data_IF_541820464048
#
_entry.id   IF_541820464048
#
_cell.length_a   1.000
_cell.length_b   1.000
_cell.length_c   1.000
_cell.angle_alpha   90.00
_cell.angle_beta   90.00
_cell.angle_gamma   90.00
#
_symmetry.space_group_name_H-M   'P 1'
#
loop_
_entity.id
_entity.type
_entity.pdbx_description
1 polymer ?
#
# COMPACT_ATOMS: atom_id res chain seq x y z
N UNK A 1 -31.20 4.99 17.90
CA UNK A 1 -31.62 4.12 16.91
C UNK A 1 -30.47 3.21 16.76
N UNK A 2 -30.67 2.28 17.76
CA UNK A 2 -29.33 0.81 17.69
C UNK A 2 -28.91 0.38 16.58
N UNK A 3 -28.00 0.70 15.85
CA UNK A 3 -27.89 -0.05 14.38
C UNK A 3 -27.21 -1.66 14.80
N UNK A 4 -28.03 -1.98 15.37
CA UNK A 4 -27.79 -3.70 15.16
C UNK A 4 -27.99 -4.41 13.69
N UNK A 5 -26.73 -4.08 13.05
CA UNK A 5 -26.51 -4.81 11.44
C UNK A 5 -26.27 -6.18 12.15
N UNK A 6 -27.61 -7.24 12.02
CA UNK A 6 -27.71 -9.19 12.49
C UNK A 6 -26.50 -9.36 10.82
N UNK A 7 -25.42 -9.95 11.09
CA UNK A 7 -24.28 -10.41 9.94
C UNK A 7 -25.29 -11.89 9.10
N UNK A 8 -26.24 -11.88 9.89
CA UNK A 8 -26.51 -13.48 8.64
C UNK A 8 -27.43 -12.69 7.12
N UNK A 9 -28.04 -11.18 6.94
CA UNK A 9 -28.88 -10.79 6.22
C UNK A 9 -28.73 -10.56 4.98
N UNK A 10 -27.09 -10.20 5.00
CA UNK A 10 -26.32 -10.37 3.13
C UNK A 10 -26.39 -11.70 2.35
N UNK A 11 -27.77 -11.26 1.58
CA UNK A 11 -28.14 -11.94 0.32
C UNK A 11 -26.97 -11.85 -0.87
N UNK A 12 -26.60 -10.34 -0.85
CA UNK A 12 -25.37 -10.01 -1.70
C UNK A 12 -23.92 -10.18 -1.12
N UNK A 13 -23.34 -10.34 -2.18
CA UNK A 13 -21.92 -10.10 -1.75
C UNK A 13 -21.69 -8.35 -2.03
N UNK A 14 -20.92 -7.71 -1.38
CA UNK A 14 -20.95 -5.88 -1.19
C UNK A 14 -19.41 -5.91 -2.61
N UNK A 15 -19.27 -4.98 -3.07
CA UNK A 15 -18.98 -5.28 -4.16
C UNK A 15 -17.13 -5.07 -3.17
N UNK A 16 -15.62 -5.88 -3.81
CA UNK A 16 -14.74 -5.88 -3.25
C UNK A 16 -14.12 -4.32 -3.43
N UNK A 17 -13.12 -3.88 -2.32
CA UNK A 17 -12.00 -2.80 -2.90
C UNK A 17 -10.67 -3.31 -3.53
N UNK A 18 -10.89 -4.61 -3.56
CA UNK A 18 -9.59 -5.16 -4.23
C UNK A 18 -10.40 -6.49 -4.91
N UNK A 19 -9.45 -6.70 -6.65
CA UNK A 19 -10.02 -7.77 -7.70
C UNK A 19 -8.94 -9.08 -7.51
N UNK A 20 -8.02 -8.75 -7.13
CA UNK A 20 -6.61 -9.65 -7.03
C UNK A 20 -6.88 -10.98 -6.06
N UNK A 21 -8.37 -11.62 -5.68
CA UNK A 21 -8.50 -12.43 -4.55
C UNK A 21 -7.66 -12.13 -2.98
N UNK A 22 -6.60 -11.32 -2.86
CA UNK A 22 -6.39 -10.59 -1.93
C UNK A 22 -7.16 -9.82 -0.74
N UNK A 23 -7.52 -10.32 0.72
CA UNK A 23 -7.97 -9.39 0.96
C UNK A 23 -7.31 -8.61 2.47
N UNK A 24 -7.82 -7.67 2.32
CA UNK A 24 -7.04 -6.62 2.89
C UNK A 24 -7.47 -6.30 4.04
N UNK A 25 -6.74 -6.79 5.38
CA UNK A 25 -6.99 -6.57 6.77
C UNK A 25 -6.27 -5.30 7.51
N UNK A 26 -7.00 -4.35 7.88
CA UNK A 26 -6.76 -2.90 8.85
C UNK A 26 -7.10 -3.18 10.02
N UNK A 27 -5.40 -2.73 10.72
CA UNK A 27 -5.49 -3.21 12.05
C UNK A 27 -5.36 -1.75 12.27
N UNK A 28 -5.34 -1.19 13.85
CA UNK A 28 -4.97 0.19 14.48
C UNK A 28 -4.35 -0.30 16.03
N UNK A 29 -3.19 0.56 15.82
CA UNK A 29 -2.21 1.14 17.18
C UNK A 29 -3.40 1.30 17.77
N UNK A 30 -3.38 1.22 19.05
CA UNK A 30 -3.58 2.00 20.62
C UNK A 30 -3.17 3.81 20.15
N UNK A 31 -4.35 4.67 20.65
CA UNK A 31 -3.87 5.96 20.69
C UNK A 31 -2.60 6.51 21.91
N UNK A 32 -1.60 6.95 20.67
CA UNK A 32 -0.50 7.58 21.23
C UNK A 32 -0.72 9.08 21.05
N UNK A 33 0.13 9.77 21.45
CA UNK A 33 0.24 11.72 20.92
C UNK A 33 1.60 10.85 20.08
N UNK A 34 2.02 11.72 18.66
CA UNK A 34 2.91 12.07 18.45
C UNK A 34 4.57 12.73 19.27
N UNK A 35 5.19 12.38 18.84
CA UNK A 35 6.62 12.68 19.92
C UNK A 35 6.57 14.34 19.53
N UNK A 36 6.45 15.11 18.92
CA UNK A 36 6.14 16.18 18.01
C UNK A 36 5.39 17.28 18.08
N UNK A 37 4.20 16.76 18.89
CA UNK A 37 2.50 16.84 18.87
C UNK A 37 1.98 16.95 17.70
N UNK A 38 0.90 17.56 17.33
CA UNK A 38 0.11 17.35 16.54
C UNK A 38 0.19 17.76 15.16
N UNK A 39 0.12 17.16 14.05
CA UNK A 39 0.59 18.20 12.91
C UNK A 39 -0.99 19.18 12.73
N UNK A 40 -1.11 20.91 12.12
CA UNK A 40 -2.32 21.17 11.70
C UNK A 40 -3.29 20.64 11.19
N UNK A 41 -3.28 19.82 10.25
CA UNK A 41 -4.25 19.03 9.57
C UNK A 41 -4.85 17.86 9.91
N UNK A 42 -4.02 17.46 11.07
CA UNK A 42 -4.20 15.96 11.61
C UNK A 42 -5.33 16.43 13.07
N UNK A 43 -6.49 15.78 13.30
CA UNK A 43 -7.68 15.83 14.76
C UNK A 43 -6.89 15.50 15.93
N UNK A 44 -7.23 16.14 17.16
CA UNK A 44 -7.20 15.39 18.66
C UNK A 44 -8.03 15.17 18.99
N UNK A 45 -8.65 14.03 18.56
CA UNK A 45 -9.74 12.78 18.95
C UNK A 45 -9.99 11.72 20.07
N UNK A 46 -8.61 11.95 20.44
CA UNK A 46 -8.14 10.52 21.42
C UNK A 46 -8.47 9.02 20.66
N UNK A 47 -8.10 8.89 19.75
CA UNK A 47 -7.60 7.86 18.55
C UNK A 47 -6.45 7.61 17.85
N UNK A 48 -6.24 7.10 17.35
CA UNK A 48 -5.06 7.04 16.43
C UNK A 48 -4.67 8.12 15.95
N UNK A 49 -3.64 9.07 15.34
CA UNK A 49 -3.33 9.78 14.91
C UNK A 49 -4.13 10.21 13.38
N UNK A 50 -4.28 11.07 13.06
CA UNK A 50 -4.63 11.39 12.05
C UNK A 50 -6.60 10.73 11.67
N UNK A 51 -6.65 9.89 12.36
CA UNK A 51 -8.21 9.26 12.35
C UNK A 51 -9.33 9.72 13.11
N UNK A 52 -10.28 9.33 12.62
CA UNK A 52 -11.88 9.56 12.88
C UNK A 52 -12.12 8.61 14.12
N UNK A 53 -13.15 9.05 15.10
CA UNK A 53 -13.43 8.03 16.00
C UNK A 53 -14.89 7.01 15.22
N UNK A 54 -15.51 7.45 14.54
CA UNK A 54 -16.68 6.64 13.73
C UNK A 54 -15.90 5.63 12.44
N UNK A 55 -14.38 6.35 12.14
CA UNK A 55 -14.10 5.27 11.13
C UNK A 55 -14.55 3.87 11.49
N UNK A 56 -14.45 3.06 10.54
CA UNK A 56 -15.23 1.50 10.83
C UNK A 56 -13.97 0.85 11.53
N UNK A 57 -12.58 1.36 10.94
CA UNK A 57 -11.35 0.30 11.47
C UNK A 57 -10.94 0.84 12.72
N UNK A 58 -11.49 2.28 13.34
CA UNK A 58 -10.81 2.58 14.50
C UNK A 58 -12.40 2.05 16.00
N UNK A 59 -13.65 1.88 15.45
CA UNK A 59 -14.32 1.20 15.82
C UNK A 59 -14.26 -0.10 16.54
N UNK A 60 -14.08 -0.69 15.55
CA UNK A 60 -13.72 -2.36 15.36
C UNK A 60 -12.19 -2.64 16.79
N UNK A 61 -11.19 -1.87 16.66
CA UNK A 61 -9.63 -1.68 17.19
C UNK A 61 -10.68 -1.51 18.80
N UNK A 62 -11.72 -0.34 18.84
CA UNK A 62 -11.77 0.17 20.49
C UNK A 62 -12.40 -1.15 20.63
N UNK A 63 -13.46 -1.55 20.29
CA UNK A 63 -14.41 -3.14 20.54
C UNK A 63 -13.45 -3.86 21.19
N UNK A 64 -12.23 -3.75 21.09
CA UNK A 64 -11.21 -4.79 21.64
C UNK A 64 -9.83 -4.47 22.15
N UNK A 65 -10.47 -3.19 22.74
CA UNK A 65 -9.30 -2.60 23.11
C UNK A 65 -7.87 -2.40 22.77
N UNK A 66 -7.94 -2.47 21.17
CA UNK A 66 -6.53 -2.36 20.25
C UNK A 66 -5.81 -3.70 20.34
N UNK A 67 -6.61 -4.70 20.61
CA UNK A 67 -5.34 -6.19 20.85
C UNK A 67 -5.40 -6.43 19.63
N UNK A 68 -4.17 -7.13 19.14
CA UNK A 68 -4.08 -7.42 17.37
C UNK A 68 -4.30 -8.62 16.76
N UNK A 69 -4.29 -9.73 18.05
CA UNK A 69 -5.25 -10.88 17.75
C UNK A 69 -6.84 -10.88 17.41
N UNK A 70 -7.27 -10.42 18.48
CA UNK A 70 -8.63 -9.67 17.83
C UNK A 70 -9.45 -9.06 17.03
N UNK A 71 -8.65 -8.07 17.08
CA UNK A 71 -8.41 -6.81 15.87
C UNK A 71 -8.51 -7.74 14.66
N UNK A 72 -7.80 -8.73 14.54
CA UNK A 72 -7.52 -9.85 13.06
C UNK A 72 -8.90 -10.62 13.03
N UNK A 73 -8.92 -11.41 13.87
CA UNK A 73 -10.15 -12.65 14.22
C UNK A 73 -11.43 -11.76 13.50
N UNK A 74 -11.91 -10.99 14.60
CA UNK A 74 -13.18 -10.22 14.07
C UNK A 74 -13.71 -10.08 12.17
N UNK A 75 -11.88 -9.56 12.10
CA UNK A 75 -11.55 -8.85 10.66
C UNK A 75 -12.16 -9.89 9.30
N UNK A 76 -11.73 -11.22 9.94
CA UNK A 76 -11.45 -12.34 9.13
C UNK A 76 -13.13 -13.07 9.39
N UNK A 77 -13.88 -13.37 10.51
CA UNK A 77 -15.05 -13.42 10.84
C UNK A 77 -16.10 -12.56 9.86
N UNK A 78 -15.75 -11.06 9.80
CA UNK A 78 -17.01 -10.36 8.97
C UNK A 78 -16.37 -10.47 7.75
N UNK A 79 -15.37 -10.96 6.88
CA UNK A 79 -15.45 -11.16 5.63
C UNK A 79 -15.35 -12.36 5.30
N UNK A 80 -15.78 -13.98 6.22
CA UNK A 80 -16.35 -14.99 6.13
C UNK A 80 -17.54 -14.72 6.02
N UNK A 81 -18.49 -13.60 6.68
CA UNK A 81 -19.64 -13.77 6.71
C UNK A 81 -20.07 -13.02 5.48
N UNK A 82 -19.22 -12.07 4.95
CA UNK A 82 -19.56 -11.98 3.63
C UNK A 82 -19.25 -12.60 2.85
N UNK A 83 -18.61 -13.47 2.65
CA UNK A 83 -18.39 -14.71 1.78
C UNK A 83 -17.41 -14.24 0.94
N UNK A 84 -16.17 -13.08 1.12
CA UNK A 84 -14.96 -12.76 0.79
C UNK A 84 -13.96 -13.98 1.15
N UNK A 85 -13.39 -14.53 0.01
CA UNK A 85 -12.47 -15.33 -0.06
C UNK A 85 -11.25 -14.47 1.42
N UNK A 86 -10.64 -15.71 1.94
CA UNK A 86 -9.79 -14.89 3.33
C UNK A 86 -8.38 -16.03 3.12
N UNK A 87 -8.19 -16.70 1.88
CA UNK A 87 -7.02 -17.88 2.00
C UNK A 87 -5.52 -16.86 1.63
N UNK A 88 -6.01 -15.50 1.11
CA UNK A 88 -4.33 -14.72 0.68
C UNK A 88 -5.27 -13.18 1.64
N UNK A 89 -4.16 -12.71 2.59
CA UNK A 89 -4.22 -11.86 3.69
C UNK A 89 -3.39 -10.52 3.01
N UNK A 90 -3.51 -9.52 2.81
CA UNK A 90 -2.98 -8.01 3.04
C UNK A 90 -2.96 -7.67 4.53
N UNK A 91 -1.88 -7.60 5.38
CA UNK A 91 -1.63 -6.84 7.01
C UNK A 91 -1.54 -5.34 6.83
N UNK A 92 -2.50 -4.23 6.63
CA UNK A 92 -2.30 -2.71 7.10
C UNK A 92 -2.05 -2.54 8.56
N UNK A 93 -1.18 -2.48 8.63
CA UNK A 93 -0.68 -1.39 10.17
C UNK A 93 -1.30 0.04 10.34
N UNK A 94 -2.20 0.66 10.42
CA UNK A 94 -2.20 2.03 10.26
C UNK A 94 -2.26 2.68 11.55
N UNK A 95 -1.70 4.09 11.38
CA UNK A 95 -1.53 5.17 12.19
C UNK A 95 -0.40 6.06 12.35
N UNK A 96 0.54 5.50 11.26
CA UNK A 96 1.72 6.03 10.76
C UNK A 96 2.94 6.14 12.38
N UNK A 97 2.52 5.42 12.74
CA UNK A 97 3.98 5.89 14.56
C UNK A 97 4.23 4.56 15.03
N UNK A 98 3.32 3.23 14.35
CA UNK A 98 4.05 1.59 14.55
C UNK A 98 5.10 1.52 15.21
N UNK A 99 6.60 2.33 14.59
CA UNK A 99 7.99 2.19 14.44
C UNK A 99 8.06 2.65 15.78
N UNK A 100 7.38 3.77 16.31
CA UNK A 100 7.59 4.16 17.23
C UNK A 100 7.71 4.09 19.17
N UNK A 101 6.66 2.99 18.86
CA UNK A 101 6.30 2.23 20.18
C UNK A 101 7.15 1.51 20.32
N UNK A 102 7.92 1.02 21.91
CA UNK A 102 8.47 0.03 22.57
C UNK A 102 8.48 -1.33 21.85
N UNK A 103 9.82 -1.72 21.75
CA UNK A 103 9.95 -2.41 20.85
C UNK A 103 9.02 -3.72 21.68
N UNK A 104 9.34 -4.35 22.68
CA UNK A 104 8.27 -5.44 23.09
C UNK A 104 6.64 -4.98 22.65
N UNK A 105 6.21 -4.28 23.01
CA UNK A 105 5.30 -4.00 21.84
C UNK A 105 4.93 -3.95 20.45
N UNK A 106 6.10 -3.77 19.89
CA UNK A 106 5.89 -3.87 18.37
C UNK A 106 6.05 -5.43 18.06
N UNK A 107 7.13 -5.97 18.40
CA UNK A 107 7.20 -7.78 18.17
C UNK A 107 5.83 -8.46 18.80
N UNK A 108 5.26 -8.29 20.21
CA UNK A 108 3.67 -8.74 20.53
C UNK A 108 2.72 -8.58 19.58
N UNK A 109 2.81 -6.87 19.21
CA UNK A 109 1.76 -6.87 18.11
C UNK A 109 1.28 -7.28 16.92
N UNK A 110 2.89 -7.61 16.53
CA UNK A 110 3.33 -8.28 15.08
C UNK A 110 2.69 -9.85 15.23
N UNK A 111 3.16 -10.62 16.76
CA UNK A 111 2.67 -11.98 17.13
C UNK A 111 1.56 -11.68 16.81
N UNK A 112 0.88 -11.38 17.63
CA UNK A 112 -0.86 -11.02 17.82
C UNK A 112 -1.12 -11.08 16.46
N UNK A 113 -0.99 -10.30 15.48
CA UNK A 113 -1.72 -10.38 14.12
C UNK A 113 -1.33 -11.98 13.44
N UNK A 114 0.05 -12.34 13.47
CA UNK A 114 0.11 -13.88 13.26
C UNK A 114 -0.79 -14.80 13.81
N UNK A 115 -0.94 -14.94 15.04
CA UNK A 115 -1.72 -15.43 16.17
C UNK A 115 -3.14 -15.48 15.35
N UNK A 116 -3.75 -14.41 15.13
CA UNK A 116 -5.17 -14.41 14.89
C UNK A 116 -5.59 -14.58 13.25
N UNK A 117 -4.40 -14.94 12.78
CA UNK A 117 -4.50 -15.51 11.35
C UNK A 117 -4.49 -16.61 11.29
N UNK A 118 -3.87 -17.61 12.47
CA UNK A 118 -3.10 -19.13 11.87
C UNK A 118 -4.37 -19.51 13.14
N UNK A 119 -5.25 -18.98 13.64
CA UNK A 119 -6.38 -19.29 14.83
C UNK A 119 -5.44 -20.01 15.79
N UNK A 120 -4.25 -19.97 16.34
CA UNK A 120 -3.41 -20.57 17.14
C UNK A 120 -2.33 -19.32 18.10
N UNK A 121 -2.24 -19.86 19.31
CA UNK A 121 -1.08 -19.28 19.71
C UNK A 121 0.19 -19.78 19.50
N UNK A 122 0.86 -18.81 18.87
CA UNK A 122 2.52 -19.49 19.52
C UNK A 122 3.26 -18.88 20.74
N UNK A 123 4.47 -19.14 20.28
CA UNK A 123 5.48 -19.22 21.75
C UNK A 123 5.80 -18.21 21.20
N UNK A 124 6.74 -17.33 20.21
CA UNK A 124 7.28 -16.12 19.61
C UNK A 124 6.45 -15.80 18.16
N UNK A 125 7.16 -14.72 17.89
CA UNK A 125 6.96 -14.22 16.57
C UNK A 125 7.95 -15.16 15.50
N UNK A 126 8.56 -16.05 15.58
CA UNK A 126 9.32 -16.35 14.76
C UNK A 126 8.30 -18.03 14.62
N UNK A 127 7.67 -18.51 15.11
CA UNK A 127 7.03 -19.66 15.16
C UNK A 127 5.46 -19.34 14.74
N UNK A 128 4.98 -18.16 14.99
CA UNK A 128 3.80 -17.76 14.17
C UNK A 128 3.61 -17.56 12.90
N UNK A 129 5.46 -16.96 12.17
CA UNK A 129 5.51 -16.64 11.00
C UNK A 129 5.92 -18.13 10.02
N UNK A 130 6.32 -19.08 11.11
CA UNK A 130 6.70 -20.62 10.24
C UNK A 130 4.98 -20.93 10.11
N UNK A 131 4.56 -21.28 10.95
CA UNK A 131 2.84 -21.89 11.25
C UNK A 131 1.76 -20.91 10.14
N UNK A 132 2.26 -19.89 10.16
CA UNK A 132 1.42 -18.81 8.80
C UNK A 132 1.76 -19.42 7.40
N UNK A 133 3.17 -19.46 7.12
CA UNK A 133 3.79 -20.30 5.58
C UNK A 133 2.44 -21.35 4.83
N UNK A 134 1.79 -22.10 5.96
CA UNK A 134 1.25 -23.09 5.65
C UNK A 134 -0.47 -23.62 6.18
N UNK A 135 -0.54 -21.48 6.73
CA UNK A 135 -1.78 -21.38 7.24
C UNK A 135 -2.94 -21.38 6.66
N UNK A 136 -4.54 -21.19 6.85
CA UNK A 136 -5.38 -21.42 5.74
C UNK A 136 -5.30 -19.92 5.74
N UNK A 137 -5.12 -18.83 6.66
CA UNK A 137 -5.21 -17.27 6.51
C UNK A 137 -3.79 -17.03 6.05
N UNK A 138 -3.01 -16.91 4.76
CA UNK A 138 -1.76 -16.67 4.52
C UNK A 138 -1.79 -14.82 4.40
N UNK A 139 -0.79 -14.53 5.37
CA UNK A 139 -0.16 -13.17 4.68
C UNK A 139 0.80 -13.18 4.02
N UNK A 140 0.27 -12.50 2.42
CA UNK A 140 0.88 -12.57 1.77
C UNK A 140 1.53 -11.22 1.15
N UNK A 141 0.93 -9.99 1.92
CA UNK A 141 1.92 -8.89 2.03
C UNK A 141 1.11 -8.15 4.01
N UNK A 142 2.71 -7.52 3.77
CA UNK A 142 2.57 -6.74 5.33
C UNK A 142 2.67 -5.53 5.18
N UNK A 143 1.91 -4.40 5.24
CA UNK A 143 2.33 -3.18 5.10
C UNK A 143 2.13 -2.26 6.51
N UNK A 144 3.21 -1.76 6.67
CA UNK A 144 3.75 -0.48 7.84
C UNK A 144 3.58 0.68 7.38
N UNK A 145 2.76 1.74 7.73
CA UNK A 145 2.82 3.14 7.61
C UNK A 145 3.66 3.73 8.51
N UNK A 146 4.90 4.99 8.16
CA UNK A 146 5.67 5.36 8.77
C UNK A 146 5.66 6.71 8.78
N UNK A 147 6.04 7.56 9.36
CA UNK A 147 6.84 9.22 9.09
C UNK A 147 8.36 8.58 8.21
N UNK A 148 8.54 9.58 7.57
CA UNK A 148 10.20 9.44 6.53
C UNK A 148 11.22 9.18 7.38
N UNK A 149 10.82 10.10 8.34
CA UNK A 149 12.15 10.30 9.89
C UNK A 149 12.02 9.08 10.68
N UNK A 150 11.07 8.11 10.44
CA UNK A 150 11.37 7.04 11.36
C UNK A 150 11.33 6.03 10.49
N UNK A 151 12.28 5.78 9.72
CA UNK A 151 12.75 4.92 8.85
C UNK A 151 14.52 4.76 8.40
N UNK A 152 15.21 4.61 9.98
CA UNK A 152 16.84 3.95 9.79
C UNK A 152 17.44 2.98 9.82
N UNK A 153 18.40 2.35 9.37
CA UNK A 153 18.40 0.90 9.13
C UNK A 153 18.07 -0.15 9.83
N UNK A 154 18.11 0.34 11.46
CA UNK A 154 17.45 -0.54 12.05
C UNK A 154 15.88 -0.96 12.27
N UNK A 155 15.13 0.07 11.74
CA UNK A 155 13.64 0.64 11.59
C UNK A 155 13.31 -0.66 10.25
N UNK A 156 14.50 -0.37 9.44
CA UNK A 156 14.51 -1.25 8.30
C UNK A 156 14.55 -2.79 8.93
N UNK A 157 15.59 -3.25 9.16
CA UNK A 157 16.21 -4.70 10.02
C UNK A 157 14.47 -5.05 10.62
N UNK A 158 13.82 -3.91 11.30
CA UNK A 158 13.25 -4.78 12.46
C UNK A 158 11.78 -4.55 11.23
N UNK A 159 11.86 -4.01 9.87
CA UNK A 159 10.38 -4.22 9.28
C UNK A 159 10.43 -5.67 8.45
N UNK A 160 11.70 -5.72 8.22
CA UNK A 160 12.18 -6.82 7.58
C UNK A 160 11.65 -8.18 8.77
N UNK A 161 11.98 -8.63 10.08
CA UNK A 161 12.15 -9.59 11.14
C UNK A 161 10.14 -9.58 11.08
N UNK A 162 9.51 -8.53 10.98
CA UNK A 162 8.49 -8.94 11.02
C UNK A 162 7.55 -9.17 9.76
N UNK A 163 8.40 -10.09 8.36
CA UNK A 163 7.73 -9.98 7.45
C UNK A 163 7.27 -8.65 6.54
N UNK A 164 7.33 -7.62 6.69
CA UNK A 164 6.78 -6.46 6.06
C UNK A 164 7.10 -6.56 4.65
N UNK A 165 6.66 -6.17 3.77
CA UNK A 165 6.69 -6.28 2.13
C UNK A 165 6.82 -4.94 1.48
N UNK A 166 6.08 -4.05 2.20
CA UNK A 166 5.25 -2.66 2.33
C UNK A 166 5.58 -1.68 3.13
N UNK A 167 5.89 -0.43 2.67
CA UNK A 167 6.08 0.53 3.40
C UNK A 167 5.51 1.70 2.81
N UNK A 168 4.37 2.57 3.78
CA UNK A 168 3.92 3.74 3.52
C UNK A 168 4.94 5.21 3.95
N UNK A 169 5.21 5.85 3.22
CA UNK A 169 5.52 6.67 3.80
C UNK A 169 4.25 7.67 3.89
N UNK A 170 4.13 8.73 4.97
CA UNK A 170 3.36 9.82 5.58
C UNK A 170 4.24 10.99 4.62
N UNK A 171 4.81 11.19 3.83
CA UNK A 171 5.21 12.50 2.83
C UNK A 171 4.05 13.54 2.50
N UNK A 172 3.11 13.12 2.47
CA UNK A 172 2.15 15.11 2.16
C UNK A 172 2.38 15.40 0.86
N UNK A 173 3.56 16.38 0.82
CA UNK A 173 4.08 17.32 -0.29
C UNK A 173 5.58 17.60 0.29
N UNK A 174 6.62 17.30 -1.43
CA UNK A 174 7.56 17.68 -0.69
C UNK A 174 8.02 18.88 -1.01
N UNK A 175 7.66 20.05 0.38
CA UNK A 175 8.59 21.20 0.39
C UNK A 175 8.70 21.42 1.97
N UNK A 176 10.00 21.57 2.82
CA UNK A 176 10.15 21.95 3.94
C UNK A 176 10.00 23.35 4.56
N UNK A 177 9.12 24.21 3.87
CA UNK A 177 8.77 25.33 4.29
C UNK A 177 7.12 24.80 4.78
N UNK A 178 6.42 24.14 3.84
CA UNK A 178 4.85 23.50 4.11
C UNK A 178 4.88 22.67 5.24
N UNK A 179 6.18 21.35 5.39
CA UNK A 179 6.62 20.63 6.81
C UNK A 179 6.43 21.77 7.96
N UNK A 180 7.08 22.95 8.03
CA UNK A 180 7.55 23.62 9.00
C UNK A 180 6.08 24.32 8.98
N UNK A 181 5.48 25.13 8.39
CA UNK A 181 4.11 25.77 8.52
C UNK A 181 3.25 24.69 9.43
N UNK A 182 3.12 23.24 8.69
CA UNK A 182 2.25 22.13 9.70
C UNK A 182 2.69 21.47 10.64
N UNK A 183 3.17 22.14 11.24
CA UNK A 183 4.29 21.08 12.09
C UNK A 183 4.57 19.76 11.90
N UNK A 184 5.02 19.57 10.81
CA UNK A 184 5.46 18.37 10.33
C UNK A 184 6.92 17.63 10.41
N UNK A 185 6.91 16.59 11.27
CA UNK A 185 8.66 16.52 11.94
C UNK A 185 9.40 15.41 11.19
N UNK A 186 9.58 15.77 9.31
CA UNK A 186 10.26 15.92 8.75
C UNK A 186 10.48 16.67 7.72
N UNK A 187 11.65 16.12 7.27
CA UNK A 187 11.98 17.29 5.82
C UNK A 187 11.99 16.35 4.67
N UNK A 188 12.21 17.08 3.49
CA UNK A 188 12.56 16.14 1.79
C UNK A 188 13.37 15.29 1.75
N UNK A 189 14.78 15.57 2.43
CA UNK A 189 15.69 14.43 2.73
C UNK A 189 15.27 13.18 3.59
N UNK A 190 14.76 13.37 4.88
CA UNK A 190 14.14 12.18 5.59
C UNK A 190 13.60 11.76 4.25
N UNK A 191 12.22 12.22 3.21
CA UNK A 191 11.80 11.02 2.58
C UNK A 191 12.50 10.79 1.15
N UNK A 192 13.46 11.76 1.10
CA UNK A 192 14.85 10.84 0.05
C UNK A 192 16.00 9.77 0.70
N UNK A 193 15.65 10.05 2.05
CA UNK A 193 16.56 9.08 3.04
C UNK A 193 16.05 7.65 3.20
N UNK A 194 14.87 7.67 3.64
CA UNK A 194 13.90 6.90 3.96
C UNK A 194 13.52 6.00 2.49
N UNK A 195 13.09 6.32 1.15
CA UNK A 195 13.36 5.69 0.19
C UNK A 195 14.15 4.82 -0.21
N UNK A 196 15.63 5.63 -0.04
CA UNK A 196 16.92 4.73 -0.70
C UNK A 196 16.81 3.84 -0.01
N UNK A 197 16.72 3.66 1.92
CA UNK A 197 17.01 2.72 2.35
C UNK A 197 15.84 1.34 2.07
N UNK A 198 14.71 1.56 1.87
CA UNK A 198 13.39 1.06 1.59
C UNK A 198 13.54 0.45 0.01
N UNK A 199 13.99 1.13 -0.33
CA UNK A 199 14.54 0.68 -2.32
C UNK A 199 15.52 -0.42 -2.30
N UNK A 200 16.69 -0.04 -1.60
CA UNK A 200 18.40 -1.06 -1.05
C UNK A 200 17.75 -2.33 -0.60
N UNK A 201 16.75 -2.04 0.67
CA UNK A 201 16.19 -3.46 1.61
C UNK A 201 15.26 -4.44 0.59
N UNK A 202 14.71 -3.82 -0.64
CA UNK A 202 13.81 -4.46 -1.51
C UNK A 202 12.32 -4.43 -0.97
N UNK A 203 11.94 -2.88 -0.68
CA UNK A 203 10.39 -2.83 0.05
C UNK A 203 9.79 -2.08 -1.21
N UNK A 204 8.66 -2.39 -0.84
CA UNK A 204 7.57 -1.42 -2.44
C UNK A 204 7.37 -0.22 -1.47
N UNK A 205 7.57 0.71 -2.19
CA UNK A 205 7.23 1.63 -1.76
C UNK A 205 6.05 2.62 -2.03
N UNK A 206 5.21 2.89 -1.23
CA UNK A 206 3.81 4.10 -1.11
C UNK A 206 4.09 5.54 -0.49
N UNK A 207 3.91 6.56 -1.12
CA UNK A 207 3.26 7.77 -0.74
C UNK A 207 1.69 8.16 -0.55
N UNK A 208 2.01 8.74 0.81
CA UNK A 208 0.77 9.58 0.57
C UNK A 208 0.80 10.94 0.41
N UNK A 209 0.09 11.49 -0.37
CA UNK A 209 0.05 12.85 -0.76
C UNK A 209 -1.41 13.50 -0.65
N UNK A 210 -0.79 14.77 0.11
CA UNK A 210 -2.46 15.71 0.23
C UNK A 210 -2.01 17.44 -0.59
N UNK A 211 -2.78 16.90 -2.04
CA UNK A 211 -2.71 18.31 -2.46
C UNK A 211 -3.65 19.27 -1.31
N UNK A 212 -3.58 20.80 -1.75
CA UNK A 212 -4.29 21.72 -0.65
C UNK A 212 -3.56 21.53 0.66
N UNK A 213 -2.32 21.19 1.43
CA UNK A 213 -2.20 21.17 2.48
C UNK A 213 -2.10 23.41 2.43
N UNK A 214 -1.73 23.66 3.80
CA UNK A 214 -1.28 25.02 3.66
C UNK A 214 -0.44 26.07 3.21
N UNK A 215 -0.01 26.57 2.52
CA UNK A 215 0.98 27.44 1.78
C UNK A 215 1.27 26.64 0.57
N UNK A 216 0.37 25.81 0.16
CA UNK A 216 -0.23 25.26 -0.84
C UNK A 216 -0.53 25.65 -2.18
N UNK A 217 -0.89 25.08 -3.31
CA UNK A 217 -2.10 25.75 -4.50
C UNK A 217 -1.85 24.73 -5.60
N UNK A 218 -2.76 24.94 -6.69
CA UNK A 218 -2.80 23.88 -7.31
C UNK A 218 -1.62 23.58 -8.28
N UNK A 219 -1.18 24.73 -8.96
CA UNK A 219 0.37 25.17 -9.56
C UNK A 219 1.21 24.58 -8.81
N UNK A 220 1.29 24.44 -7.26
CA UNK A 220 2.47 23.59 -6.35
C UNK A 220 2.61 22.01 -6.63
N UNK A 221 1.05 21.99 -6.35
CA UNK A 221 0.60 20.04 -6.40
C UNK A 221 0.72 19.57 -7.55
N UNK A 222 0.73 20.26 -8.49
CA UNK A 222 0.95 19.33 -9.83
C UNK A 222 2.59 19.54 -9.95
N UNK A 223 3.18 20.59 -9.92
CA UNK A 223 4.86 20.66 -9.77
C UNK A 223 5.47 19.80 -8.80
N UNK A 224 5.18 19.63 -7.67
CA UNK A 224 5.49 18.20 -6.70
C UNK A 224 4.95 17.09 -7.02
N UNK A 225 4.26 17.12 -7.58
CA UNK A 225 4.35 15.54 -8.70
C UNK A 225 4.75 15.38 -9.70
N UNK A 226 4.90 16.03 -10.42
CA UNK A 226 5.75 15.86 -11.29
C UNK A 226 7.21 16.06 -11.16
N UNK A 227 7.67 16.63 -9.95
CA UNK A 227 9.12 16.34 -8.92
C UNK A 227 8.79 14.76 -8.88
N UNK A 228 7.90 14.51 -8.17
CA UNK A 228 7.89 13.26 -7.50
C UNK A 228 8.19 11.74 -8.77
N UNK A 229 8.08 11.83 -9.25
CA UNK A 229 7.96 11.13 -10.73
C UNK A 229 9.27 11.49 -11.83
N UNK A 230 10.10 12.84 -11.68
CA UNK A 230 10.54 12.96 -12.51
C UNK A 230 12.41 12.67 -11.85
N UNK A 231 12.02 13.26 -10.57
CA UNK A 231 13.34 13.52 -10.12
C UNK A 231 13.58 11.71 -9.34
N UNK A 232 14.97 11.29 -9.30
CA UNK A 232 15.54 9.85 -8.93
C UNK A 232 15.47 9.50 -7.68
N UNK A 233 15.08 11.18 -7.08
CA UNK A 233 15.54 10.42 -5.16
C UNK A 233 14.19 10.05 -4.99
N UNK A 234 13.33 9.91 -5.47
CA UNK A 234 11.45 9.43 -5.16
C UNK A 234 10.93 8.55 -6.08
N UNK A 235 10.57 8.66 -6.86
CA UNK A 235 9.72 7.12 -7.59
C UNK A 235 9.25 6.54 -6.78
N UNK A 236 8.30 6.40 -6.08
CA UNK A 236 7.12 5.02 -5.34
C UNK A 236 6.80 4.66 -6.56
N UNK A 237 6.36 3.58 -5.53
CA UNK A 237 5.69 2.51 -6.80
C UNK A 237 4.57 2.05 -6.97
N UNK A 238 3.64 3.16 -5.30
CA UNK A 238 2.32 3.88 -5.28
C UNK A 238 2.10 4.56 -4.72
N UNK A 239 1.29 5.33 -4.64
CA UNK A 239 0.45 7.00 -4.22
C UNK A 239 -0.59 6.60 -3.55
N UNK A 240 -1.00 6.83 -2.62
CA UNK A 240 -2.51 7.27 -2.07
C UNK A 240 -2.82 9.04 -2.01
N UNK A 241 -4.02 9.15 -2.66
CA UNK A 241 -3.72 11.05 -2.66
C UNK A 241 -5.47 11.12 -2.05
N UNK A 242 -5.29 12.52 -0.94
CA UNK A 242 -6.11 12.57 0.52
C UNK A 242 -5.85 14.35 -0.07
N UNK A 243 -6.67 15.03 -1.01
CA UNK A 243 -6.78 16.16 -0.48
C UNK A 243 -7.13 16.93 0.94
N UNK A 244 -6.46 17.76 1.32
CA UNK A 244 -6.59 18.05 2.29
C UNK A 244 -7.77 18.75 3.26
N UNK A 245 -8.62 18.37 4.02
CA UNK A 245 -9.79 18.48 4.35
C UNK A 245 -9.76 19.14 6.08
N UNK A 246 -10.62 19.93 6.10
CA UNK A 246 -10.89 20.16 7.63
C UNK A 246 -11.72 19.50 8.48
N UNK A 247 -10.89 18.94 9.62
CA UNK A 247 -11.45 17.79 10.61
C UNK A 247 -11.72 18.73 12.13
N UNK A 248 -12.41 18.48 12.59
CA UNK A 248 -13.07 18.93 14.15
C UNK A 248 -11.86 18.64 14.75
N UNK A 249 -10.92 19.37 15.51
CA UNK A 249 -10.10 19.05 16.37
C UNK A 249 -8.73 19.35 16.35
N UNK A 250 -8.43 19.85 14.79
CA UNK A 250 -7.61 20.09 14.46
C UNK A 250 -6.87 21.35 14.12
N UNK A 251 -5.91 21.66 14.44
CA UNK A 251 -5.42 23.33 14.31
C UNK A 251 -6.05 23.90 13.35
N UNK A 252 -5.96 23.45 11.83
CA UNK A 252 -6.70 23.95 10.35
C UNK A 252 -7.95 24.13 10.50
N UNK A 253 -8.90 23.99 11.63
CA UNK A 253 -10.28 24.45 11.96
C UNK A 253 -10.14 25.71 12.28
N UNK A 254 -9.12 25.96 13.10
CA UNK A 254 -9.35 27.33 13.81
C UNK A 254 -8.88 28.55 12.42
N UNK A 255 -7.78 28.20 11.88
CA UNK A 255 -7.39 28.63 10.71
C UNK A 255 -8.68 28.76 9.29
N UNK A 256 -8.94 27.68 9.78
CA UNK A 256 -10.14 27.84 8.61
C UNK A 256 -11.57 29.12 8.88
N UNK A 257 -12.01 28.76 10.43
CA UNK A 257 -12.79 30.03 10.61
C UNK A 257 -12.26 31.30 11.26
N UNK A 258 -11.24 31.49 11.00
CA UNK A 258 -10.59 32.90 11.14
C UNK A 258 -10.11 33.28 9.55
N UNK A 259 -10.68 32.42 8.36
CA UNK A 259 -10.40 32.85 7.00
C UNK A 259 -8.92 32.58 6.31
N UNK A 260 -7.99 32.26 7.67
CA UNK A 260 -6.48 31.92 7.07
C UNK A 260 -6.28 30.40 6.45
N UNK A 261 -6.98 29.71 6.28
CA UNK A 261 -7.06 28.75 5.30
C UNK A 261 -8.24 28.53 4.79
N UNK A 262 -8.54 27.83 3.01
CA UNK A 262 -9.82 27.37 2.73
C UNK A 262 -9.34 25.97 1.74
N UNK A 263 -9.95 25.25 1.73
CA UNK A 263 -9.60 23.47 1.54
C UNK A 263 -10.27 24.15 -0.03
N UNK A 264 -9.36 22.98 -1.02
CA UNK A 264 -10.06 22.97 -2.33
C UNK A 264 -11.61 22.37 -2.69
N UNK A 265 -12.35 22.84 -3.56
CA UNK A 265 -13.60 23.36 -4.37
C UNK A 265 -13.82 21.95 -5.08
N UNK A 266 -14.35 21.04 -5.06
CA UNK A 266 -14.66 20.03 -5.93
C UNK A 266 -14.21 19.93 -7.24
N UNK A 267 -14.38 20.90 -8.15
CA UNK A 267 -13.74 21.21 -9.10
C UNK A 267 -12.22 21.24 -9.46
N UNK A 268 -11.97 21.67 -8.09
CA UNK A 268 -10.41 22.09 -7.87
C UNK A 268 -9.12 20.54 -7.66
N UNK A 269 -10.41 19.55 -6.95
CA UNK A 269 -9.60 18.97 -6.86
C UNK A 269 -10.00 17.51 -8.05
N UNK A 270 -11.04 18.10 -8.36
CA UNK A 270 -11.10 16.99 -10.20
C UNK A 270 -9.82 17.98 -10.88
N UNK A 271 -9.52 18.72 -10.90
CA UNK A 271 -8.78 19.44 -11.95
C UNK A 271 -7.31 18.72 -11.43
N UNK A 272 -6.88 18.69 -10.04
CA UNK A 272 -5.32 18.60 -9.44
C UNK A 272 -5.72 16.95 -9.54
N UNK A 273 -6.65 16.23 -9.52
CA UNK A 273 -6.23 14.61 -9.41
C UNK A 273 -6.27 14.49 -10.95
N UNK A 274 -7.12 14.95 -12.31
CA UNK A 274 -6.59 14.56 -13.31
C UNK A 274 -5.18 14.94 -14.01
N UNK A 275 -4.54 16.06 -13.65
CA UNK A 275 -3.34 16.19 -14.16
C UNK A 275 -2.14 15.66 -13.19
N UNK A 276 -2.91 15.31 -11.83
CA UNK A 276 -1.51 14.08 -11.80
C UNK A 276 -1.78 13.00 -12.06
N UNK A 277 -3.07 12.59 -12.91
CA UNK A 277 -3.49 10.95 -13.38
C UNK A 277 -2.45 10.94 -14.61
N UNK A 278 -2.50 12.15 -15.13
CA UNK A 278 -1.69 12.44 -16.19
C UNK A 278 0.02 11.92 -16.85
N UNK A 279 0.22 12.76 -15.06
CA UNK A 279 1.81 12.58 -14.57
C UNK A 279 2.26 11.32 -14.47
N UNK A 280 1.15 10.58 -13.62
CA UNK A 280 1.83 9.09 -13.24
C UNK A 280 2.22 8.00 -13.77
N UNK A 281 3.38 7.76 -13.72
CA UNK A 281 3.72 6.44 -15.21
C UNK A 281 3.37 5.23 -15.03
N UNK A 282 3.61 4.26 -15.69
CA UNK A 282 3.23 3.44 -15.62
C UNK A 282 3.42 1.73 -14.64
N UNK A 283 4.60 2.44 -14.23
CA UNK A 283 4.72 1.73 -13.28
C UNK A 283 4.33 1.84 -11.59
N UNK A 284 4.03 2.96 -11.36
CA UNK A 284 3.11 3.86 -10.12
C UNK A 284 1.41 3.34 -10.10
N UNK A 285 1.30 2.76 -9.07
CA UNK A 285 -0.02 2.43 -8.74
C UNK A 285 -0.63 3.66 -7.50
N UNK A 286 -1.91 4.38 -8.26
CA UNK A 286 -2.69 5.04 -7.50
C UNK A 286 -3.88 4.14 -6.49
N UNK A 287 -3.18 3.40 -5.30
CA UNK A 287 -3.77 2.80 -4.47
C UNK A 287 -5.59 3.36 -4.19
N UNK A 288 -5.17 4.69 -4.08
CA UNK A 288 -6.57 5.34 -3.36
C UNK A 288 -6.86 6.96 -3.76
N UNK A 289 -8.03 7.24 -3.89
CA UNK A 289 -8.21 8.50 -4.16
C UNK A 289 -9.43 8.69 -2.98
N UNK A 290 -9.17 10.05 -2.01
CA UNK A 290 -10.08 10.09 -0.74
C UNK A 290 -9.91 9.60 0.06
N UNK A 291 -9.71 9.95 1.33
CA UNK A 291 -9.97 9.29 2.37
C UNK A 291 -11.60 9.26 2.70
N UNK A 292 -12.19 8.33 3.36
CA UNK A 292 -13.58 8.44 3.41
C UNK A 292 -13.32 9.13 5.24
N UNK A 293 -14.06 9.96 5.44
CA UNK A 293 -14.16 10.87 6.60
C UNK A 293 -15.84 10.43 6.76
N UNK A 294 -16.37 10.42 8.02
CA UNK A 294 -17.50 10.42 8.06
C UNK A 294 -17.90 11.80 8.08
N UNK A 295 -19.03 12.58 7.10
CA UNK A 295 -19.71 13.37 7.20
C UNK A 295 -19.44 14.53 8.67
N UNK A 296 -20.27 13.83 9.86
CA UNK A 296 -20.18 14.21 10.90
C UNK A 296 -18.72 14.73 11.84
N UNK A 297 -17.61 14.41 10.93
CA UNK A 297 -16.64 15.03 11.26
C UNK A 297 -15.70 15.45 9.91
N UNK A 298 -16.49 16.10 9.11
CA UNK A 298 -16.05 17.48 8.14
C UNK A 298 -16.52 18.60 8.55
N UNK A 299 -15.78 19.32 8.94
CA UNK A 299 -16.00 20.88 9.22
C UNK A 299 -16.12 21.75 7.73
N UNK A 300 -14.75 21.27 6.90
CA UNK A 300 -14.74 22.17 5.79
C UNK A 300 -14.26 21.07 4.61
N UNK A 301 -14.65 20.98 3.00
CA UNK A 301 -14.21 20.65 2.10
C UNK A 301 -15.29 19.76 1.18
N UNK A 302 -14.62 18.36 1.00
CA UNK A 302 -15.50 17.78 0.00
C UNK A 302 -16.41 16.60 0.53
N UNK A 303 -17.40 16.45 0.47
CA UNK A 303 -18.20 15.49 1.22
C UNK A 303 -18.35 14.03 0.15
N UNK A 304 -17.69 14.34 -1.19
CA UNK A 304 -17.46 13.24 -2.07
C UNK A 304 -16.39 12.72 -2.44
N UNK A 305 -17.06 11.25 -2.06
CA UNK A 305 -16.21 10.06 -1.70
C UNK A 305 -15.64 8.93 -2.60
N UNK A 306 -16.93 9.40 -3.90
CA UNK A 306 -16.50 9.06 -5.27
C UNK A 306 -15.94 9.83 -6.11
N UNK A 307 -15.11 10.56 -6.00
CA UNK A 307 -14.11 11.66 -6.81
C UNK A 307 -13.36 10.03 -7.83
N UNK A 308 -12.72 9.06 -7.06
CA UNK A 308 -12.25 8.16 -8.55
C UNK A 308 -13.61 8.72 -9.85
N UNK A 309 -14.35 8.37 -9.59
CA UNK A 309 -15.44 7.66 -10.60
C UNK A 309 -15.46 8.90 -11.40
N UNK A 310 -16.12 9.94 -10.82
CA UNK A 310 -16.14 11.50 -11.38
C UNK A 310 -14.93 11.94 -12.07
N UNK A 311 -13.62 11.87 -11.77
CA UNK A 311 -12.12 11.90 -12.61
C UNK A 311 -11.77 10.44 -13.84
N UNK A 312 -12.48 9.64 -13.55
CA UNK A 312 -12.83 8.63 -14.76
C UNK A 312 -13.63 8.95 -15.91
N UNK A 313 -14.26 9.62 -15.70
CA UNK A 313 -15.27 9.90 -16.42
C UNK A 313 -15.33 11.41 -17.35
N UNK A 314 -14.32 12.04 -16.41
CA UNK A 314 -13.71 13.27 -17.43
C UNK A 314 -12.23 12.83 -17.76
N UNK A 315 -11.56 11.89 -17.45
CA UNK A 315 -10.26 11.44 -17.89
C UNK A 315 -9.82 10.05 -17.82
N UNK A 316 -10.08 9.32 -19.27
CA UNK A 316 -10.42 8.07 -19.41
C UNK A 316 -8.80 7.49 -19.74
N UNK A 317 -7.48 8.18 -20.07
CA UNK A 317 -6.38 7.86 -20.53
C UNK A 317 -5.19 7.78 -19.08
N UNK A 318 -5.59 7.29 -18.25
CA UNK A 318 -5.13 7.00 -17.39
C UNK A 318 -3.73 5.96 -17.56
N UNK A 319 -2.87 6.09 -17.51
CA UNK A 319 -1.97 5.32 -17.51
C UNK A 319 -1.02 4.19 -16.35
N UNK A 320 -1.73 4.43 -15.13
CA UNK A 320 -1.54 3.96 -13.79
C UNK A 320 -1.86 2.56 -14.04
N UNK A 321 -0.76 2.09 -13.04
CA UNK A 321 -1.42 0.18 -13.12
C UNK A 321 -2.63 -0.10 -12.68
N UNK A 322 -3.59 0.99 -11.37
CA UNK A 322 -4.82 0.37 -11.00
C UNK A 322 -5.95 0.60 -12.57
N UNK A 323 -5.35 1.73 -13.01
CA UNK A 323 -6.33 1.75 -14.29
C UNK A 323 -6.19 0.26 -15.73
N UNK A 324 -5.12 0.26 -15.67
CA UNK A 324 -5.06 -1.36 -17.09
C UNK A 324 -4.79 -2.35 -16.00
N UNK A 325 -5.15 -2.56 -14.70
CA UNK A 325 -5.60 -3.86 -14.02
C UNK A 325 -6.74 -4.56 -14.54
N UNK A 326 -6.38 -5.91 -14.89
CA UNK A 326 -7.55 -6.88 -16.37
C UNK A 326 -8.37 -6.77 -15.20
N UNK A 327 -8.78 -6.88 -13.87
CA UNK A 327 -9.56 -7.40 -12.78
C UNK A 327 -10.50 -6.02 -13.30
N UNK A 328 -10.00 -4.83 -12.88
CA UNK A 328 -10.43 -3.64 -13.26
C UNK A 328 -11.47 -3.43 -14.10
N UNK A 329 -10.57 -3.80 -15.32
CA UNK A 329 -11.50 -3.99 -16.51
C UNK A 329 -12.13 -4.73 -17.03
N UNK A 330 -12.55 -5.72 -16.22
CA UNK A 330 -13.64 -6.91 -16.45
C UNK A 330 -14.74 -6.14 -15.59
N UNK A 331 -14.37 -6.11 -14.35
CA UNK A 331 -15.71 -5.52 -13.48
C UNK A 331 -16.34 -4.40 -14.27
N UNK A 332 -15.93 -3.19 -14.76
CA UNK A 332 -16.02 -2.10 -15.44
C UNK A 332 -16.52 -2.53 -16.88
N UNK A 333 -16.46 -3.20 -17.53
CA UNK A 333 -16.61 -3.66 -18.73
C UNK A 333 -17.09 -5.06 -18.87
N UNK A 334 -17.83 -5.97 -18.06
CA UNK A 334 -18.55 -7.23 -18.06
C UNK A 334 -18.60 -8.00 -19.45
N UNK A 335 -18.99 -7.26 -20.36
CA UNK A 335 -19.50 -8.27 -21.99
C UNK A 335 -18.19 -7.84 -22.71
N UNK A 336 -17.32 -7.39 -22.57
CA UNK A 336 -16.18 -7.03 -23.22
C UNK A 336 -15.38 -8.24 -23.41
N UNK A 337 -15.28 -8.55 -24.75
CA UNK A 337 -14.26 -10.12 -25.10
C UNK A 337 -12.52 -9.11 -24.81
N UNK A 338 -12.33 -10.20 -23.78
CA UNK A 338 -10.57 -10.22 -23.87
C UNK A 338 -9.80 -10.64 -24.73
N UNK A 339 -9.15 -9.49 -25.17
CA UNK A 339 -8.00 -10.02 -25.77
C UNK A 339 -6.52 -10.89 -24.90
N UNK A 340 -6.42 -11.98 -25.39
CA UNK A 340 -5.48 -13.12 -24.52
C UNK A 340 -4.10 -12.61 -24.86
N UNK A 341 -4.30 -12.34 -26.40
CA UNK A 341 -2.61 -11.86 -27.13
C UNK A 341 -1.58 -11.16 -26.27
N UNK A 342 -1.16 -11.82 -25.10
CA UNK A 342 -0.15 -11.26 -24.27
C UNK A 342 1.20 -11.43 -24.52
N UNK A 343 1.45 -10.42 -24.37
CA UNK A 343 3.30 -9.68 -24.71
C UNK A 343 3.72 -9.24 -23.39
N UNK A 344 5.47 -9.18 -23.19
CA UNK A 344 6.04 -9.14 -22.30
C UNK A 344 6.71 -7.32 -22.47
N UNK A 345 6.26 -6.46 -21.75
CA UNK A 345 7.04 -5.41 -22.01
C UNK A 345 7.90 -4.70 -20.65
N UNK A 346 9.08 -4.26 -20.56
CA UNK A 346 9.81 -3.73 -19.50
C UNK A 346 10.13 -2.45 -19.86
N UNK A 347 9.72 -1.36 -18.86
CA UNK A 347 10.16 -0.56 -18.62
C UNK A 347 11.37 -0.11 -17.48
N UNK A 348 12.61 0.58 -17.97
CA UNK A 348 13.49 0.78 -17.33
C UNK A 348 13.56 2.17 -16.72
N UNK A 349 14.04 2.27 -15.32
CA UNK A 349 14.21 3.35 -14.65
C UNK A 349 15.10 3.90 -13.73
N UNK A 350 16.05 4.86 -13.81
CA UNK A 350 16.50 5.42 -12.30
C UNK A 350 16.05 5.41 -11.08
N UNK A 351 15.85 4.91 -9.93
CA UNK A 351 15.63 5.53 -8.75
C UNK A 351 16.40 5.08 -7.66
N UNK A 352 16.54 5.73 -6.84
CA UNK A 352 17.60 6.14 -5.30
C UNK A 352 18.78 5.59 -6.38
N UNK A 353 19.72 6.05 -6.95
CA UNK A 353 20.88 5.80 -7.51
C UNK A 353 20.57 4.16 -8.21
N UNK A 354 20.31 3.41 -8.02
CA UNK A 354 19.49 2.10 -8.06
C UNK A 354 18.92 2.23 -9.89
N UNK A 355 19.07 0.56 -9.96
CA UNK A 355 18.38 0.64 -11.87
C UNK A 355 16.98 -0.23 -11.54
N UNK A 356 15.82 0.53 -11.91
CA UNK A 356 14.71 -0.59 -11.42
C UNK A 356 13.99 -1.08 -12.89
N UNK A 357 13.80 -2.19 -12.80
CA UNK A 357 13.17 -2.79 -13.92
C UNK A 357 11.76 -2.96 -13.94
N UNK A 358 10.40 -2.69 -14.52
CA UNK A 358 9.38 -3.13 -14.45
C UNK A 358 8.96 -3.72 -15.50
N UNK A 359 8.98 -5.37 -14.81
CA UNK A 359 8.43 -5.96 -16.22
C UNK A 359 6.64 -6.37 -15.91
N UNK A 360 6.33 -6.06 -17.29
CA UNK A 360 4.70 -6.17 -17.37
C UNK A 360 4.19 -7.20 -18.73
N UNK A 361 3.08 -7.84 -18.48
CA UNK A 361 2.88 -8.71 -18.85
C UNK A 361 0.91 -8.09 -19.58
N UNK A 362 1.26 -7.67 -20.65
CA UNK A 362 -0.11 -7.07 -21.43
C UNK A 362 -0.51 -7.50 -22.36
N UNK A 363 -1.68 -6.61 -22.72
CA UNK A 363 -2.47 -7.71 -24.29
C UNK A 363 -2.47 -5.94 -24.82
N UNK A 364 -2.75 -5.89 -26.01
CA UNK A 364 -2.93 -4.45 -27.46
C UNK A 364 -3.28 -3.65 -26.67
N UNK A 365 -4.03 -3.79 -25.85
CA UNK A 365 -4.66 -2.40 -25.14
C UNK A 365 -4.31 -2.13 -24.13
N UNK A 366 -2.99 -2.94 -23.79
CA UNK A 366 -2.24 -2.29 -22.73
C UNK A 366 -2.77 -2.92 -21.01
N UNK A 367 -3.38 -3.36 -21.07
CA UNK A 367 -4.30 -3.86 -19.83
C UNK A 367 -3.23 -5.27 -19.19
N UNK A 368 -3.22 -4.95 -18.18
CA UNK A 368 -2.05 -5.96 -17.25
C UNK A 368 -2.48 -7.02 -16.38
N UNK A 369 -1.96 -8.36 -17.21
CA UNK A 369 -2.37 -9.38 -16.17
C UNK A 369 -1.22 -9.76 -15.73
N UNK A 370 -0.19 -9.25 -15.58
CA UNK A 370 0.89 -9.60 -14.36
C UNK A 370 2.32 -8.78 -14.26
N UNK A 371 2.66 -8.50 -13.15
CA UNK A 371 4.14 -7.45 -13.11
C UNK A 371 5.22 -8.42 -12.39
N UNK A 372 6.14 -7.84 -12.55
CA UNK A 372 7.48 -7.86 -11.50
C UNK A 372 8.43 -6.67 -11.50
N UNK A 373 8.46 -6.37 -10.13
CA UNK A 373 9.83 -5.01 -10.08
C UNK A 373 10.96 -5.97 -9.40
N UNK A 374 11.72 -5.23 -10.40
CA UNK A 374 13.53 -5.85 -10.24
C UNK A 374 14.13 -4.92 -10.01
N UNK A 375 15.02 -5.28 -8.98
CA UNK A 375 16.16 -3.70 -8.86
C UNK A 375 17.46 -4.17 -9.01
N UNK A 376 18.45 -3.60 -9.72
CA UNK A 376 19.69 -4.01 -9.52
C UNK A 376 19.70 -2.58 -8.14
N UNK A 377 20.27 -2.84 -6.68
CA UNK A 377 20.32 -1.90 -5.96
C UNK A 377 21.65 -1.32 -6.24
N UNK A 378 22.19 -0.10 -5.49
CA UNK A 378 23.31 0.74 -5.72
C UNK A 378 23.90 0.29 -4.69
N UNK A 379 23.58 0.03 -3.32
CA UNK A 379 24.37 -0.15 -2.08
C UNK A 379 23.45 -0.69 -1.06
N UNK A 380 23.45 -2.31 -1.41
CA UNK A 380 22.77 -2.99 -0.51
C UNK A 380 22.79 -2.54 1.17
N UNK A 381 22.00 -2.25 1.87
CA UNK A 381 21.91 -2.07 3.63
C UNK A 381 21.81 -3.48 4.55
N UNK A 382 21.47 -4.14 3.56
CA UNK A 382 21.52 -5.60 4.24
C UNK A 382 22.37 -6.68 3.51
N UNK A 383 23.10 -7.67 4.65
CA UNK A 383 24.25 -8.63 3.62
C UNK A 383 23.72 -9.10 2.98
N UNK A 384 22.25 -9.82 3.11
CA UNK A 384 21.87 -10.94 2.34
C UNK A 384 21.59 -10.60 0.82
N UNK A 385 21.99 -9.39 0.69
CA UNK A 385 21.41 -8.47 -0.66
C UNK A 385 22.48 -8.19 -1.34
N UNK A 386 23.89 -8.29 -0.32
CA UNK A 386 25.11 -8.09 -1.28
C UNK A 386 25.45 -9.21 -2.70
N UNK A 387 25.98 -8.27 -3.82
CA UNK A 387 26.00 -9.00 -4.83
C UNK A 387 24.91 -9.82 -6.04
N UNK A 388 22.87 -9.81 -4.86
CA UNK A 388 22.05 -9.81 -5.39
C UNK A 388 21.42 -8.74 -6.39
N UNK A 389 20.79 -9.20 -7.38
CA UNK A 389 19.75 -8.32 -7.62
C UNK A 389 18.17 -8.89 -6.45
N UNK A 390 17.53 -7.65 -6.61
CA UNK A 390 16.11 -7.61 -5.56
C UNK A 390 14.40 -8.08 -6.94
N UNK A 391 14.35 -8.63 -6.30
CA UNK A 391 12.70 -8.40 -6.43
C UNK A 391 11.65 -8.09 -5.59
N UNK A 392 11.22 -7.19 -5.78
CA UNK A 392 10.78 -6.24 -5.04
C UNK A 392 8.91 -6.36 -5.07
N UNK A 393 8.33 -7.18 -5.94
CA UNK A 393 7.29 -7.15 -6.03
C UNK A 393 7.19 -8.45 -7.38
N UNK A 394 6.22 -9.69 -7.18
CA UNK A 394 5.43 -10.15 -7.99
C UNK A 394 4.35 -10.21 -7.91
N UNK A 395 3.16 -10.07 -9.10
CA UNK A 395 1.80 -10.16 -8.60
C UNK A 395 1.33 -10.18 -9.64
N UNK A 396 0.68 -11.30 -9.72
CA UNK A 396 -0.29 -11.71 -11.12
C UNK A 396 -2.07 -11.69 -10.96
N UNK A 397 -2.57 -10.79 -12.65
CA UNK A 397 -3.96 -10.42 -11.87
C UNK A 397 -4.95 -11.70 -12.83
N UNK A 398 -5.92 -12.16 -12.05
CA UNK A 398 -6.68 -13.28 -12.80
C UNK A 398 -7.07 -14.27 -12.65
N UNK A 399 -5.92 -14.93 -11.36
CA UNK A 399 -5.80 -16.30 -11.47
C UNK A 399 -7.15 -16.85 -10.87
N UNK A 400 -7.91 -16.22 -10.04
CA UNK A 400 -9.40 -16.22 -9.73
C UNK A 400 -10.31 -14.70 -9.84
N UNK A 401 -11.15 -14.29 -10.90
CA UNK A 401 -12.15 -13.45 -10.55
C UNK A 401 -13.10 -13.60 -10.31
N UNK A 402 -13.78 -13.22 -9.39
CA UNK A 402 -15.18 -13.87 -8.80
C UNK A 402 -15.73 -12.31 -9.45
N UNK A 403 -16.55 -12.61 -10.37
CA UNK A 403 -17.31 -11.07 -10.55
C UNK A 403 -18.92 -11.79 -11.11
N UNK A 404 -19.80 -11.41 -9.59
CA UNK A 404 -21.08 -11.79 -9.77
C UNK A 404 -20.81 -13.53 -9.42
N UNK A 405 -21.73 -14.37 -10.51
CA UNK A 405 -22.04 -15.81 -10.05
C UNK A 405 -21.31 -16.29 -10.91
N UNK A 406 -20.31 -15.87 -12.00
CA UNK A 406 -19.48 -16.31 -12.98
C UNK A 406 -18.04 -16.52 -12.90
N UNK A 407 -17.40 -17.78 -12.51
CA UNK A 407 -16.10 -17.68 -12.26
C UNK A 407 -15.94 -17.51 -13.78
N UNK A 408 -15.01 -16.54 -14.28
CA UNK A 408 -13.89 -16.28 -15.06
C UNK A 408 -12.37 -16.68 -14.66
N UNK A 409 -12.66 -18.24 -14.78
CA UNK A 409 -11.29 -19.09 -15.43
C UNK A 409 -9.80 -18.73 -16.24
N UNK A 410 -9.11 -17.54 -16.22
CA UNK A 410 -8.03 -17.41 -17.08
C UNK A 410 -7.42 -18.37 -17.30
N UNK A 411 -7.85 -19.70 -17.92
CA UNK A 411 -7.38 -21.17 -17.97
C UNK A 411 -5.72 -20.69 -18.52
N UNK A 412 -5.54 -19.85 -19.88
CA UNK A 412 -4.43 -19.42 -20.55
C UNK A 412 -3.11 -18.60 -19.52
N UNK A 413 -3.78 -17.83 -18.01
CA UNK A 413 -2.75 -17.12 -17.29
C UNK A 413 -2.64 -18.05 -16.31
N UNK A 414 -2.48 -19.65 -16.21
CA UNK A 414 -1.30 -20.48 -15.53
C UNK A 414 0.16 -20.20 -16.45
N UNK A 415 0.96 -19.77 -15.26
CA UNK A 415 2.51 -19.76 -15.05
C UNK A 415 3.04 -18.36 -15.87
N UNK A 416 1.99 -17.05 -15.90
CA UNK A 416 3.02 -15.65 -15.94
C UNK A 416 3.44 -15.85 -15.08
N UNK A 417 3.16 -15.90 -13.42
CA UNK A 417 4.34 -15.57 -12.58
C UNK A 417 5.75 -16.11 -12.80
N UNK A 418 5.62 -17.70 -13.22
CA UNK A 418 6.67 -17.92 -13.63
C UNK A 418 7.40 -17.66 -15.00
N UNK A 419 7.23 -16.99 -15.84
CA UNK A 419 7.57 -16.54 -16.98
C UNK A 419 8.19 -15.25 -16.51
N UNK A 420 7.29 -14.23 -15.55
CA UNK A 420 7.84 -12.76 -15.27
C UNK A 420 9.38 -13.47 -14.24
N UNK A 421 9.60 -14.22 -13.26
CA UNK A 421 10.66 -14.89 -12.59
C UNK A 421 11.90 -15.26 -13.61
N UNK A 422 11.82 -15.90 -14.67
CA UNK A 422 12.44 -16.46 -15.57
C UNK A 422 13.01 -15.30 -16.20
N UNK A 423 12.33 -14.51 -16.70
CA UNK A 423 12.87 -13.15 -17.31
C UNK A 423 13.42 -12.51 -16.62
N UNK A 424 13.52 -12.24 -15.05
CA UNK A 424 13.93 -11.40 -13.61
C UNK A 424 15.23 -11.91 -13.54
N UNK A 425 15.68 -13.78 -13.83
CA UNK A 425 16.75 -14.08 -13.47
C UNK A 425 17.90 -13.87 -14.87
N UNK A 426 17.16 -13.84 -16.32
CA UNK A 426 17.85 -13.49 -17.58
C UNK A 426 18.63 -12.19 -17.57
N UNK A 427 17.77 -11.09 -16.95
CA UNK A 427 18.42 -10.12 -16.83
C UNK A 427 19.15 -9.95 -15.74
N UNK A 428 19.50 -10.51 -14.21
CA UNK A 428 20.10 -10.49 -13.76
C UNK A 428 21.82 -11.18 -13.48
N UNK A 429 21.01 -12.63 -15.12
CA UNK A 429 22.72 -12.76 -15.27
C UNK A 429 22.97 -11.90 -16.54
N UNK A 430 22.39 -11.18 -17.31
CA UNK A 430 22.53 -10.26 -18.36
C UNK A 430 23.76 -9.20 -17.58
N UNK A 431 23.13 -8.78 -16.50
CA UNK A 431 23.59 -7.58 -15.57
C UNK A 431 25.00 -8.26 -14.82
N UNK A 432 25.71 -9.43 -15.19
CA UNK A 432 26.81 -10.44 -14.35
C UNK A 432 26.39 -10.26 -12.86
N UNK A 433 25.29 -10.38 -12.44
CA UNK A 433 24.85 -10.73 -10.70
C UNK A 433 24.62 -12.21 -10.66
N UNK A 434 25.50 -12.62 -9.56
CA UNK A 434 25.06 -14.11 -9.60
C UNK A 434 23.92 -14.51 -8.84
N UNK A 435 22.98 -13.74 -8.02
CA UNK A 435 22.14 -13.91 -6.76
C UNK A 435 21.19 -13.17 -6.91
N UNK A 436 20.16 -13.60 -6.79
CA UNK A 436 18.26 -13.43 -6.75
C UNK A 436 18.00 -13.43 -5.52
N UNK A 437 17.62 -12.26 -4.97
CA UNK A 437 16.77 -12.10 -3.94
C UNK A 437 15.06 -11.80 -3.64
N UNK A 438 14.30 -12.43 -3.52
CA UNK A 438 13.00 -11.64 -2.94
C UNK A 438 12.28 -11.73 -1.91
N UNK A 439 12.11 -9.95 -2.01
CA UNK A 439 11.20 -9.62 -0.44
C UNK A 439 9.67 -10.31 -0.27
N UNK A 440 9.62 -11.79 -0.01
CA UNK A 440 8.69 -12.77 -0.11
C UNK A 440 7.58 -12.26 1.06
N UNK A 441 6.51 -12.45 0.60
CA UNK A 441 5.73 -12.23 2.29
C UNK A 441 5.52 -13.82 2.75
N UNK A 442 4.79 -13.95 3.95
CA UNK A 442 5.25 -15.04 4.55
C UNK A 442 4.44 -15.79 4.36
N UNK A 443 3.36 -15.52 3.35
CA UNK A 443 2.26 -16.53 3.36
C UNK A 443 2.29 -17.25 1.94
N UNK A 444 3.57 -16.62 1.07
CA UNK A 444 3.63 -16.68 -0.48
C UNK A 444 5.28 -17.56 -0.25
N UNK A 445 5.79 -17.75 0.65
CA UNK A 445 7.57 -18.17 0.54
C UNK A 445 7.42 -19.55 -0.25
N UNK A 446 6.38 -20.53 0.32
CA UNK A 446 6.17 -21.89 -0.52
C UNK A 446 6.22 -21.85 -2.04
N UNK A 447 5.77 -20.54 -3.06
CA UNK A 447 5.22 -20.36 -4.15
C UNK A 447 6.99 -20.07 -4.56
N UNK A 448 7.92 -19.29 -3.78
CA UNK A 448 9.14 -19.30 -4.25
C UNK A 448 10.45 -20.72 -4.25
N UNK A 449 10.06 -21.50 -3.12
CA UNK A 449 10.74 -22.66 -3.08
C UNK A 449 10.25 -23.29 -4.13
N UNK A 450 8.99 -23.79 -4.57
CA UNK A 450 8.86 -24.18 -6.09
C UNK A 450 9.27 -24.23 -6.95
N UNK A 451 10.10 -22.66 -7.34
CA UNK A 451 10.81 -21.97 -8.13
C UNK A 451 12.29 -22.78 -7.69
N UNK A 452 13.14 -23.14 -6.92
CA UNK A 452 14.06 -23.37 -6.72
C UNK A 452 14.50 -22.16 -5.64
N UNK A 453 13.98 -21.29 -5.22
CA UNK A 453 14.66 -20.44 -3.67
C UNK A 453 14.59 -21.35 -2.63
N UNK A 454 15.27 -20.80 -1.75
CA UNK A 454 15.70 -21.13 -0.37
C UNK A 454 15.69 -19.75 0.37
N UNK A 455 15.21 -20.10 1.80
CA UNK A 455 14.88 -19.01 2.66
C UNK A 455 16.30 -18.55 3.08
N UNK A 456 16.88 -17.39 2.78
CA UNK A 456 18.56 -17.24 3.27
C UNK A 456 17.40 -15.51 4.23
N UNK A 457 17.36 -16.19 5.86
CA UNK A 457 16.90 -15.60 7.14
C UNK A 457 15.81 -14.04 6.88
N UNK A 458 15.68 -13.25 5.99
CA UNK A 458 14.79 -11.92 5.39
C UNK A 458 14.24 -13.17 4.17
N UNK A 459 15.46 -13.24 3.36
CA UNK A 459 14.15 -13.23 1.45
C UNK A 459 14.39 -14.33 1.21
N UNK A 460 14.02 -14.68 0.23
CA UNK A 460 14.09 -15.86 -0.76
C UNK A 460 14.92 -15.73 -1.77
N UNK A 461 15.90 -16.39 -1.50
CA UNK A 461 16.80 -16.39 -2.26
C UNK A 461 17.73 -17.51 -3.39
N UNK A 462 17.86 -17.85 -4.77
CA UNK A 462 18.65 -18.37 -5.56
C UNK A 462 19.79 -17.88 -6.02
N UNK A 463 20.37 -18.95 -6.53
CA UNK A 463 22.13 -18.45 -7.25
C UNK A 463 21.74 -18.94 -8.64
N UNK A 464 21.83 -18.04 -9.26
CA UNK A 464 21.88 -17.83 -10.85
C UNK A 464 22.33 -18.60 -12.18
#
# INVERSE_FOLDING_TARGET
MTFTTNPKDYKFRKPTKTISGVTPIAVMLPPRPCKHGACVYCPSLNVPQSYTPESPVVLRAKSVNYDAKKQTQIRLEAFKAMKHPTDKIEIIIMGGTFLDYPLNFQYKFIKGIFDGLNEKISKDLEEAKRINELGKHRCVALCIETRPDVCSNEHIKRMLEFGCTRVELGVQFLDDKSYKLTNRCHTVKDVVDATFRLKEAGFKVGYHLMPGLPGSNIKKDIANVKKIFSDERFKPDQIKIYPCQVIPGAKLEEWYKEGGYKPYTDEEIVKVLIEIKKLVPEYCRIMRIMREIPPSYLVAGTLRIDMRKVVREKFKDCKCIRCREIGFFIRDNPNSKIDENLRLKIIKYKASKGKEYFLQIVNKQNLIFGMLRLRIPYKPIIDELKNSVIIRELHVYGSEINIGQKNISFGQHKGLGRKLMEKAEEIARKEKVKNIAVISGIGVREYYRKLGYELEKFYMTKSL
#
